data_IF_152106879124
#
_entry.id   IF_152106879124
#
_cell.length_a   1.000
_cell.length_b   1.000
_cell.length_c   1.000
_cell.angle_alpha   90.00
_cell.angle_beta   90.00
_cell.angle_gamma   90.00
#
_symmetry.space_group_name_H-M   'P 1'
#
loop_
_entity.id
_entity.type
_entity.pdbx_description
1 polymer ?
#
# COMPACT_ATOMS: atom_id res chain seq x y z
N UNK A 1 51.68 72.26 -17.28
CA UNK A 1 51.87 70.95 -16.85
C UNK A 1 50.60 70.25 -17.53
N UNK A 2 50.46 69.33 -18.38
CA UNK A 2 49.68 69.02 -18.55
C UNK A 2 49.46 67.10 -17.91
N UNK A 3 48.59 67.16 -17.16
CA UNK A 3 48.22 65.61 -16.80
C UNK A 3 47.69 64.71 -17.69
N UNK A 4 48.70 63.82 -17.98
CA UNK A 4 47.90 62.49 -19.17
C UNK A 4 47.12 61.77 -18.10
N UNK A 5 46.07 61.40 -18.67
CA UNK A 5 45.38 59.94 -18.21
C UNK A 5 45.18 58.99 -18.82
N UNK A 6 45.74 58.09 -18.13
CA UNK A 6 46.29 56.54 -18.87
C UNK A 6 44.69 55.81 -18.75
N UNK A 7 44.12 55.64 -19.97
CA UNK A 7 42.86 54.88 -20.17
C UNK A 7 43.24 53.54 -20.15
N UNK A 8 42.54 52.71 -19.04
CA UNK A 8 42.68 50.92 -18.78
C UNK A 8 41.67 50.72 -19.74
N UNK A 9 41.91 50.16 -20.81
CA UNK A 9 40.90 48.93 -21.62
C UNK A 9 40.55 47.39 -21.11
N UNK A 10 39.60 47.56 -19.92
CA UNK A 10 39.39 45.80 -19.70
C UNK A 10 38.67 45.20 -20.88
N UNK A 11 39.08 44.41 -21.24
CA UNK A 11 38.58 43.49 -22.56
C UNK A 11 37.77 42.03 -21.51
N UNK A 12 36.44 42.58 -21.52
CA UNK A 12 36.08 41.48 -21.00
C UNK A 12 35.66 40.40 -22.22
N UNK A 13 36.14 39.33 -21.44
CA UNK A 13 36.40 37.93 -22.19
C UNK A 13 35.17 37.42 -21.96
N UNK A 14 33.98 37.40 -22.88
CA UNK A 14 32.47 37.15 -22.34
C UNK A 14 32.49 34.96 -22.94
N UNK A 15 33.31 34.46 -21.96
CA UNK A 15 33.34 32.96 -22.19
C UNK A 15 31.58 32.68 -22.65
N UNK A 16 31.32 32.25 -24.05
CA UNK A 16 30.46 31.72 -24.06
C UNK A 16 30.35 30.09 -23.37
N UNK A 17 29.47 30.03 -22.52
CA UNK A 17 29.03 28.89 -21.85
C UNK A 17 28.34 27.66 -22.31
N UNK A 18 28.66 27.16 -23.61
CA UNK A 18 27.85 25.98 -24.26
C UNK A 18 26.82 25.23 -23.42
N UNK A 19 26.16 25.41 -23.40
CA UNK A 19 24.81 24.91 -22.65
C UNK A 19 25.00 23.76 -23.19
N UNK A 20 24.67 22.43 -22.72
CA UNK A 20 24.31 20.74 -23.34
C UNK A 20 23.88 20.82 -24.82
N UNK A 21 24.26 20.46 -25.62
CA UNK A 21 23.77 20.26 -27.00
C UNK A 21 22.71 19.43 -26.96
N UNK A 22 21.42 19.57 -26.79
CA UNK A 22 20.50 18.75 -27.45
C UNK A 22 20.70 17.35 -28.67
N UNK A 23 20.96 16.28 -28.32
CA UNK A 23 21.14 16.05 -29.67
C UNK A 23 19.96 15.87 -30.98
N UNK A 24 20.42 16.39 -32.03
CA UNK A 24 19.80 16.45 -32.63
C UNK A 24 18.83 14.88 -33.34
N UNK A 25 19.94 14.28 -33.00
CA UNK A 25 19.31 13.02 -33.64
C UNK A 25 18.34 12.27 -32.27
N UNK A 26 16.88 11.65 -32.20
CA UNK A 26 15.94 10.93 -31.04
C UNK A 26 17.13 10.19 -30.30
N UNK A 27 17.38 10.07 -28.96
CA UNK A 27 18.24 8.96 -28.25
C UNK A 27 17.29 7.40 -28.39
N UNK A 28 17.90 6.59 -28.35
CA UNK A 28 17.41 4.84 -28.47
C UNK A 28 16.10 5.09 -27.51
N UNK A 29 15.49 4.38 -27.59
CA UNK A 29 14.09 3.80 -26.48
C UNK A 29 14.71 3.34 -25.42
N UNK A 30 14.61 3.69 -23.98
CA UNK A 30 14.91 2.72 -23.52
C UNK A 30 13.68 2.84 -22.30
N UNK A 31 13.91 1.43 -21.42
CA UNK A 31 12.63 1.37 -20.89
C UNK A 31 12.57 2.94 -20.08
N UNK A 32 11.45 3.41 -19.22
CA UNK A 32 11.57 4.41 -18.00
C UNK A 32 11.64 2.92 -16.22
N UNK A 33 12.50 4.08 -15.59
CA UNK A 33 12.30 2.61 -14.23
C UNK A 33 11.91 4.13 -13.60
N UNK A 34 11.43 4.05 -12.49
CA UNK A 34 10.65 4.34 -11.95
C UNK A 34 12.35 4.85 -10.52
N UNK A 35 12.27 6.33 -10.37
CA UNK A 35 13.54 6.68 -9.66
C UNK A 35 13.04 6.18 -7.99
N UNK A 36 14.22 5.28 -7.11
CA UNK A 36 13.85 4.90 -5.66
C UNK A 36 13.64 3.88 -5.61
N UNK A 37 13.33 3.08 -6.34
CA UNK A 37 12.82 1.83 -6.56
C UNK A 37 13.70 0.57 -7.06
N UNK A 38 13.29 -0.88 -6.32
CA UNK A 38 13.93 -1.77 -6.71
C UNK A 38 13.04 -3.06 -6.75
N UNK A 39 12.93 -4.17 -7.67
CA UNK A 39 12.06 -5.00 -7.22
C UNK A 39 13.42 -6.96 -6.57
N UNK A 40 13.04 -7.76 -6.12
CA UNK A 40 13.05 -9.14 -5.94
C UNK A 40 12.37 -9.93 -5.88
N UNK A 41 12.60 -11.34 -6.12
CA UNK A 41 11.73 -12.48 -6.11
C UNK A 41 11.55 -12.36 -4.78
N UNK A 42 10.64 -13.53 -4.09
CA UNK A 42 10.77 -14.44 -3.17
C UNK A 42 9.61 -15.35 -2.92
N UNK A 43 10.06 -16.89 -2.82
CA UNK A 43 9.01 -17.87 -3.09
C UNK A 43 8.09 -18.13 -1.56
N UNK A 44 6.70 -18.73 -1.64
CA UNK A 44 6.40 -19.02 -0.32
C UNK A 44 7.27 -20.31 -0.52
N UNK A 45 6.57 -21.52 1.05
CA UNK A 45 7.39 -22.39 1.29
C UNK A 45 6.96 -23.85 0.16
N UNK A 46 5.64 -23.70 -0.24
CA UNK A 46 5.39 -24.24 -1.69
C UNK A 46 6.03 -23.73 -2.90
N UNK A 47 6.74 -23.17 -2.63
CA UNK A 47 7.69 -22.97 -4.43
C UNK A 47 6.93 -21.88 -5.08
N UNK A 48 5.99 -21.03 -4.36
CA UNK A 48 4.74 -19.97 -5.17
C UNK A 48 5.86 -18.90 -5.47
N UNK A 49 6.27 -18.50 -6.36
CA UNK A 49 6.66 -17.53 -6.67
C UNK A 49 6.07 -15.77 -6.71
N UNK A 50 6.98 -14.88 -5.89
CA UNK A 50 6.13 -13.71 -5.93
C UNK A 50 7.65 -12.73 -6.75
N UNK A 51 6.20 -11.29 -7.14
CA UNK A 51 7.44 -10.37 -7.37
C UNK A 51 7.07 -9.14 -6.13
N UNK A 52 8.47 -8.59 -5.01
CA UNK A 52 8.54 -7.67 -4.30
C UNK A 52 9.24 -6.53 -4.91
N UNK A 53 7.99 -5.44 -4.72
CA UNK A 53 8.37 -4.20 -5.09
C UNK A 53 8.96 -2.97 -4.27
N UNK A 54 9.74 -2.45 -4.24
CA UNK A 54 9.76 -1.70 -3.16
C UNK A 54 10.30 -0.12 -3.68
N UNK A 55 10.01 0.62 -2.99
CA UNK A 55 10.11 2.05 -3.29
C UNK A 55 10.92 2.85 -1.41
N UNK A 56 12.29 3.09 -1.77
CA UNK A 56 12.65 3.48 -0.67
C UNK A 56 13.41 4.42 -0.37
N UNK A 57 13.18 5.18 0.51
CA UNK A 57 13.59 6.99 0.81
C UNK A 57 15.11 6.69 0.72
N UNK A 58 15.14 7.68 0.21
CA UNK A 58 16.92 8.05 -0.08
C UNK A 58 17.34 8.68 1.38
N UNK A 59 18.42 8.54 2.06
CA UNK A 59 19.10 8.73 3.10
C UNK A 59 19.06 7.87 3.84
N UNK A 60 19.27 8.33 5.62
CA UNK A 60 19.73 7.42 6.71
C UNK A 60 18.15 7.25 6.99
N UNK A 61 17.91 5.79 7.97
CA UNK A 61 16.92 5.89 8.87
C UNK A 61 16.47 6.58 9.91
N UNK A 62 14.96 6.91 10.20
CA UNK A 62 14.48 7.55 11.18
C UNK A 62 15.11 6.91 12.26
N UNK A 63 15.42 7.20 13.88
CA UNK A 63 15.00 6.46 15.09
C UNK A 63 14.19 5.36 15.03
N UNK A 64 15.10 4.17 15.30
CA UNK A 64 14.13 2.78 15.56
C UNK A 64 13.65 2.42 13.94
N UNK A 65 14.02 3.18 12.93
CA UNK A 65 13.72 2.46 11.38
C UNK A 65 12.90 3.27 10.84
N UNK A 66 12.58 2.41 9.32
CA UNK A 66 11.82 3.59 8.30
C UNK A 66 9.98 2.69 8.74
N UNK A 67 8.85 3.31 8.87
CA UNK A 67 8.21 2.53 8.37
C UNK A 67 7.44 2.03 7.48
N UNK A 68 6.70 1.17 7.19
CA UNK A 68 6.79 0.32 6.05
C UNK A 68 4.92 -0.04 5.34
N UNK A 69 4.46 0.50 4.17
CA UNK A 69 3.20 0.42 3.82
C UNK A 69 3.41 -1.19 2.62
N UNK A 70 3.16 -2.11 3.31
CA UNK A 70 2.48 -2.99 2.00
C UNK A 70 1.31 -2.76 1.27
N UNK A 71 1.66 -3.17 0.18
CA UNK A 71 0.51 -2.61 -0.66
C UNK A 71 0.43 -4.29 -1.42
N UNK A 72 -0.88 -4.97 -1.54
CA UNK A 72 -1.31 -6.05 -2.27
C UNK A 72 -1.56 -5.22 -3.63
N UNK A 73 -2.03 -6.37 -4.35
CA UNK A 73 -1.72 -6.35 -6.20
C UNK A 73 -0.97 -5.45 -6.38
N UNK A 74 0.64 -5.75 -6.18
CA UNK A 74 1.48 -4.89 -6.03
C UNK A 74 2.07 -4.42 -8.02
N UNK A 75 1.39 -5.72 -8.79
CA UNK A 75 1.23 -5.62 -10.17
C UNK A 75 0.74 -3.70 -10.49
N UNK A 76 -0.92 -3.48 -9.97
CA UNK A 76 -1.22 -2.79 -10.23
C UNK A 76 -1.13 -1.52 -9.89
N UNK A 77 -0.57 -1.38 -8.28
CA UNK A 77 -0.89 -0.44 -7.57
C UNK A 77 0.65 0.42 -7.42
N UNK A 78 1.94 -0.97 -6.60
CA UNK A 78 2.99 -0.48 -6.56
C UNK A 78 3.58 1.24 -6.98
N UNK A 79 2.96 1.19 -8.36
CA UNK A 79 4.06 2.38 -9.21
C UNK A 79 2.93 3.57 -8.64
N UNK A 80 2.04 3.73 -8.50
CA UNK A 80 0.82 4.89 -8.36
C UNK A 80 1.35 4.90 -6.48
N UNK A 81 1.57 4.16 -5.50
CA UNK A 81 2.19 4.59 -4.16
C UNK A 81 3.66 4.50 -4.24
N UNK A 82 4.63 4.60 -4.87
CA UNK A 82 5.86 4.99 -5.06
C UNK A 82 6.21 5.91 -5.44
N UNK A 83 5.32 6.48 -6.33
CA UNK A 83 5.30 8.25 -7.35
C UNK A 83 4.80 8.71 -6.33
N UNK A 84 3.60 8.63 -5.75
CA UNK A 84 2.79 9.53 -4.61
C UNK A 84 3.54 9.65 -3.26
N UNK A 85 4.14 8.76 -2.89
CA UNK A 85 5.43 9.09 -2.15
C UNK A 85 6.56 9.63 -2.15
N UNK A 86 6.87 9.60 -3.16
CA UNK A 86 8.10 10.32 -3.49
C UNK A 86 7.57 12.09 -3.97
N UNK A 87 6.53 12.20 -4.48
CA UNK A 87 6.05 13.72 -4.56
C UNK A 87 5.79 14.19 -3.34
N UNK A 88 4.97 13.56 -2.83
CA UNK A 88 4.16 14.05 -1.77
C UNK A 88 5.44 13.82 -0.78
N UNK A 89 6.26 13.71 -0.44
CA UNK A 89 7.70 13.34 0.65
C UNK A 89 8.66 14.49 0.28
N UNK A 90 7.91 15.54 -0.78
CA UNK A 90 8.96 16.97 -0.79
C UNK A 90 8.28 17.63 -0.04
N UNK A 91 7.26 17.28 0.74
CA UNK A 91 7.16 18.57 1.72
C UNK A 91 7.25 17.98 3.67
N UNK A 92 6.50 18.50 4.45
CA UNK A 92 6.90 18.26 5.71
C UNK A 92 5.84 17.04 5.49
N UNK A 93 5.39 16.28 5.41
CA UNK A 93 4.56 15.36 5.49
C UNK A 93 5.04 13.71 6.37
N UNK A 94 6.24 13.66 6.29
CA UNK A 94 6.77 13.00 7.17
C UNK A 94 6.87 11.08 6.03
N UNK A 95 6.28 11.29 4.86
CA UNK A 95 6.11 10.23 3.31
C UNK A 95 7.37 9.98 2.64
N UNK A 96 8.29 11.47 2.62
CA UNK A 96 10.19 11.12 2.80
C UNK A 96 10.46 10.15 3.57
N UNK A 97 9.87 9.09 4.58
CA UNK A 97 10.44 8.58 5.63
C UNK A 97 9.81 7.44 5.66
N UNK A 98 9.53 7.03 4.54
CA UNK A 98 8.10 6.02 4.30
C UNK A 98 8.79 4.28 3.54
N UNK A 99 9.20 3.70 3.87
CA UNK A 99 9.08 2.22 2.70
C UNK A 99 7.61 1.64 2.24
N UNK A 100 7.55 1.47 1.18
CA UNK A 100 6.41 1.03 0.04
C UNK A 100 6.80 -0.08 -0.68
N UNK A 101 6.00 -1.24 0.00
CA UNK A 101 6.55 -2.49 -0.30
C UNK A 101 5.61 -3.29 -1.21
N UNK A 102 5.42 -3.11 -2.10
CA UNK A 102 4.20 -3.88 -3.28
C UNK A 102 4.52 -5.30 -3.53
N UNK A 103 3.48 -6.20 -3.20
CA UNK A 103 3.59 -7.56 -3.23
C UNK A 103 2.82 -7.63 -4.59
N UNK A 104 3.45 -8.11 -5.23
CA UNK A 104 2.77 -8.87 -7.02
C UNK A 104 3.12 -10.07 -7.14
N UNK A 105 2.98 -10.55 -8.39
CA UNK A 105 3.11 -11.71 -9.22
C UNK A 105 4.10 -11.49 -10.72
N UNK A 106 4.68 -12.87 -10.80
CA UNK A 106 5.52 -13.00 -11.72
C UNK A 106 4.50 -12.61 -13.14
N UNK A 107 5.47 -11.89 -14.55
CA UNK A 107 4.53 -11.53 -14.74
C UNK A 107 4.19 -9.98 -15.65
N UNK A 108 3.11 -10.15 -16.26
CA UNK A 108 2.91 -8.29 -16.65
C UNK A 108 1.05 -8.19 -16.49
N UNK A 109 0.28 -8.88 -16.18
CA UNK A 109 -0.99 -8.60 -15.81
C UNK A 109 -1.09 -8.08 -14.49
N UNK A 110 -2.30 -6.78 -14.57
CA UNK A 110 -2.44 -5.70 -14.18
C UNK A 110 -2.79 -6.36 -12.34
N UNK A 111 -4.28 -7.44 -12.95
CA UNK A 111 -4.24 -8.43 -11.41
C UNK A 111 -4.03 -9.76 -12.06
N UNK A 112 -3.25 -10.39 -11.26
CA UNK A 112 -2.98 -11.60 -11.67
C UNK A 112 -4.06 -12.79 -10.93
N UNK A 113 -4.43 -13.67 -11.75
CA UNK A 113 -5.56 -14.80 -11.16
C UNK A 113 -5.52 -15.49 -9.94
N UNK A 114 -3.66 -15.34 -9.55
CA UNK A 114 -3.60 -16.00 -8.44
C UNK A 114 -3.96 -15.28 -7.02
N UNK A 115 -4.42 -14.06 -7.17
CA UNK A 115 -4.97 -13.39 -6.00
C UNK A 115 -6.22 -13.82 -5.71
N UNK A 116 -6.91 -14.55 -6.61
CA UNK A 116 -7.69 -15.22 -6.02
C UNK A 116 -7.81 -16.02 -4.69
N UNK A 117 -7.26 -17.19 -5.57
CA UNK A 117 -6.50 -17.66 -4.19
C UNK A 117 -6.03 -17.43 -2.90
N UNK A 118 -5.03 -16.06 -2.96
CA UNK A 118 -3.67 -15.83 -2.09
C UNK A 118 -4.67 -14.85 -0.94
N UNK A 119 -6.04 -14.41 -1.62
CA UNK A 119 -6.79 -13.25 -0.59
C UNK A 119 -8.33 -13.90 -0.30
N UNK A 120 -8.40 -15.22 -0.59
CA UNK A 120 -9.54 -15.40 -0.38
C UNK A 120 -9.56 -16.86 0.56
N UNK A 121 -10.47 -16.92 1.83
CA UNK A 121 -10.67 -18.84 2.20
C UNK A 121 -11.39 -19.66 1.68
N UNK A 122 -11.54 -21.24 1.87
CA UNK A 122 -12.23 -22.21 0.53
C UNK A 122 -13.61 -21.41 0.92
N UNK A 123 -13.95 -21.60 -0.26
CA UNK A 123 -14.90 -21.17 -0.65
C UNK A 123 -16.44 -22.36 0.39
N UNK A 124 -17.30 -22.23 0.82
CA UNK A 124 -18.42 -23.04 1.37
C UNK A 124 -19.41 -23.20 0.18
N UNK A 125 -19.79 -22.11 -0.73
CA UNK A 125 -21.00 -22.53 -1.12
C UNK A 125 -21.04 -22.61 -2.14
N UNK A 126 -21.76 -23.79 -2.89
CA UNK A 126 -21.46 -24.83 -3.71
C UNK A 126 -21.37 -24.24 -5.03
N UNK A 127 -22.34 -23.18 -5.54
CA UNK A 127 -22.55 -22.21 -6.45
C UNK A 127 -20.93 -21.52 -6.55
N UNK A 128 -20.83 -20.84 -5.76
CA UNK A 128 -19.62 -20.12 -5.54
C UNK A 128 -18.01 -20.95 -5.85
N UNK A 129 -18.18 -21.96 -5.38
CA UNK A 129 -17.44 -23.07 -5.21
C UNK A 129 -16.93 -23.42 -6.82
N UNK A 130 -18.12 -23.56 -7.42
CA UNK A 130 -17.93 -24.06 -8.66
C UNK A 130 -17.34 -23.29 -10.24
N UNK A 131 -17.91 -21.90 -9.68
CA UNK A 131 -17.71 -20.51 -10.28
C UNK A 131 -15.96 -20.10 -10.38
N UNK A 132 -15.51 -20.06 -8.65
CA UNK A 132 -14.08 -19.63 -8.61
C UNK A 132 -13.37 -20.87 -7.58
N UNK A 133 -13.10 -21.79 -8.60
CA UNK A 133 -12.33 -23.21 -8.15
C UNK A 133 -10.61 -22.31 -7.86
N UNK A 134 -10.18 -21.99 -8.35
CA UNK A 134 -8.92 -21.01 -7.71
C UNK A 134 -9.25 -20.37 -6.63
N UNK A 135 -10.23 -20.44 -5.43
CA UNK A 135 -10.63 -19.87 -4.18
C UNK A 135 -9.97 -20.68 -3.33
N UNK A 136 -9.24 -20.24 -2.07
CA UNK A 136 -8.87 -21.33 -0.86
C UNK A 136 -7.62 -21.04 -0.42
N UNK A 137 -6.73 -20.07 -0.44
CA UNK A 137 -5.56 -20.42 -0.34
C UNK A 137 -4.77 -19.39 0.72
N UNK A 138 -5.93 -18.80 1.41
CA UNK A 138 -5.62 -17.53 2.21
C UNK A 138 -4.64 -17.34 3.11
N UNK A 139 -4.46 -18.63 3.79
CA UNK A 139 -3.98 -19.09 4.96
C UNK A 139 -2.75 -19.18 4.71
N UNK A 140 -2.14 -19.92 3.07
CA UNK A 140 -1.09 -19.92 2.53
C UNK A 140 -0.31 -18.60 2.57
N UNK A 141 -0.96 -17.86 2.12
CA UNK A 141 -0.12 -16.33 1.37
C UNK A 141 -0.14 -15.83 3.16
N UNK A 142 -0.73 -15.71 4.06
CA UNK A 142 -0.70 -15.36 5.33
C UNK A 142 0.41 -15.53 6.00
N UNK A 143 0.63 -16.76 5.83
CA UNK A 143 2.01 -17.72 6.54
C UNK A 143 2.84 -16.76 5.47
N UNK A 144 3.07 -17.66 4.29
CA UNK A 144 4.22 -16.28 3.18
C UNK A 144 4.16 -14.66 3.81
N UNK A 145 3.32 -13.78 4.00
CA UNK A 145 3.10 -12.38 4.35
C UNK A 145 4.11 -12.48 5.97
N UNK A 146 3.88 -13.01 6.80
CA UNK A 146 3.97 -12.86 7.84
C UNK A 146 5.74 -13.45 8.23
N UNK A 147 5.54 -15.05 8.01
CA UNK A 147 6.69 -15.47 7.95
C UNK A 147 8.12 -15.39 6.77
N UNK A 148 7.92 -15.18 6.10
CA UNK A 148 8.48 -14.88 4.95
C UNK A 148 9.13 -13.73 4.33
N UNK A 149 8.03 -12.97 4.31
CA UNK A 149 8.04 -11.39 3.23
C UNK A 149 8.27 -10.84 4.62
N UNK A 150 7.63 -10.42 5.52
CA UNK A 150 7.91 -9.25 6.70
C UNK A 150 9.40 -9.43 7.29
N UNK A 151 9.87 -10.71 7.59
CA UNK A 151 11.12 -10.90 7.76
C UNK A 151 12.36 -10.79 6.72
N UNK A 152 12.43 -11.35 5.34
CA UNK A 152 12.74 -10.81 4.97
C UNK A 152 12.68 -9.12 4.23
N UNK A 153 12.16 -8.31 4.73
CA UNK A 153 11.95 -6.81 5.00
C UNK A 153 12.68 -6.32 5.55
N UNK A 154 12.29 -6.93 6.93
CA UNK A 154 13.04 -6.51 7.96
C UNK A 154 14.57 -6.84 8.01
N UNK A 155 15.24 -7.94 7.76
CA UNK A 155 16.23 -8.33 6.97
C UNK A 155 16.86 -7.44 6.37
N UNK A 156 16.86 -6.94 5.00
CA UNK A 156 17.23 -6.43 3.97
C UNK A 156 17.05 -4.16 4.22
N UNK A 157 16.21 -3.89 5.58
CA UNK A 157 16.00 -2.95 5.19
C UNK A 157 16.05 -2.21 6.75
N UNK A 158 16.35 -1.09 7.17
CA UNK A 158 16.59 -0.68 8.73
C UNK A 158 14.90 -0.20 8.75
N UNK A 159 13.99 -1.57 9.02
CA UNK A 159 12.48 -1.14 9.18
C UNK A 159 12.04 -0.80 10.50
N UNK A 160 11.28 0.34 10.68
CA UNK A 160 10.14 -0.20 12.70
C UNK A 160 9.33 -1.26 12.43
N UNK A 161 9.50 -2.39 13.06
CA UNK A 161 8.34 -3.47 13.01
C UNK A 161 7.56 -3.18 13.80
N UNK A 162 6.99 -1.85 14.33
CA UNK A 162 6.09 -1.63 15.48
C UNK A 162 4.91 -0.83 14.23
N UNK A 163 5.86 0.06 13.17
CA UNK A 163 5.13 0.95 12.04
C UNK A 163 5.18 0.07 10.94
N UNK A 164 4.02 -0.78 11.29
CA UNK A 164 3.63 -1.49 9.78
C UNK A 164 2.15 -1.77 9.15
N UNK A 165 1.99 -1.51 7.40
CA UNK A 165 0.43 -1.41 7.52
C UNK A 165 0.25 -1.96 6.64
N UNK A 166 -0.45 -2.54 6.42
CA UNK A 166 -1.33 -3.19 5.20
C UNK A 166 -2.38 -2.67 4.51
N UNK A 167 -1.91 -2.55 3.09
CA UNK A 167 -3.03 -1.74 1.85
C UNK A 167 -3.62 -3.28 0.91
N UNK A 168 -4.66 -3.07 1.14
CA UNK A 168 -5.80 -4.06 -0.17
C UNK A 168 -6.44 -3.80 -0.09
N UNK A 169 -6.89 -3.70 -1.81
CA UNK A 169 -8.25 -3.27 -2.58
C UNK A 169 -9.28 -4.79 -3.17
N UNK A 170 -10.22 -4.28 -3.03
CA UNK A 170 -11.15 -5.76 -3.67
C UNK A 170 -11.17 -6.74 -2.91
N UNK A 171 -10.96 -7.87 -3.29
CA UNK A 171 -10.33 -9.37 -2.63
C UNK A 171 -8.91 -9.16 -1.79
N UNK A 172 -7.95 -8.02 -2.40
CA UNK A 172 -7.41 -7.92 -0.98
C UNK A 172 -7.46 -7.02 0.00
N UNK A 173 -8.58 -6.39 -0.36
CA UNK A 173 -9.42 -5.17 0.65
C UNK A 173 -10.29 -6.54 1.64
N UNK A 174 -10.54 -7.52 1.34
CA UNK A 174 -10.89 -8.63 2.16
C UNK A 174 -9.90 -8.89 2.78
N UNK A 175 -9.41 -9.39 2.35
CA UNK A 175 -7.72 -10.25 2.92
C UNK A 175 -7.25 -9.06 4.19
N UNK A 176 -7.16 -7.98 4.06
CA UNK A 176 -6.78 -6.77 4.87
C UNK A 176 -7.46 -6.83 6.34
N UNK A 177 -8.54 -7.04 5.77
CA UNK A 177 -9.82 -7.15 7.55
C UNK A 177 -9.80 -8.59 7.91
N UNK A 178 -9.31 -9.76 6.99
CA UNK A 178 -9.25 -10.93 7.89
C UNK A 178 -7.77 -10.80 8.77
N UNK A 179 -6.79 -10.01 8.32
CA UNK A 179 -5.48 -9.40 8.98
C UNK A 179 -5.73 -8.68 10.18
N UNK A 180 -6.68 -7.95 10.24
CA UNK A 180 -7.17 -7.34 11.13
C UNK A 180 -7.75 -8.46 12.53
N UNK A 181 -9.03 -9.28 11.49
CA UNK A 181 -9.51 -9.85 12.75
C UNK A 181 -9.18 -11.33 13.74
N UNK A 182 -8.12 -11.92 12.48
CA UNK A 182 -7.68 -12.95 12.93
C UNK A 182 -6.02 -13.02 13.51
N UNK A 183 -5.23 -12.11 13.29
CA UNK A 183 -3.72 -11.85 13.89
C UNK A 183 -3.45 -10.04 13.88
N UNK A 184 -4.18 -9.65 15.25
CA UNK A 184 -3.87 -8.16 15.98
C UNK A 184 -2.59 -8.32 16.44
N UNK A 185 -2.42 -7.08 16.42
CA UNK A 185 -1.19 -6.75 15.92
C UNK A 185 0.29 -6.35 14.89
N UNK A 186 -0.27 -8.05 14.03
CA UNK A 186 0.53 -8.05 12.93
C UNK A 186 0.36 -6.90 11.72
N UNK A 187 -0.08 -5.97 11.81
CA UNK A 187 0.12 -4.59 11.62
C UNK A 187 -0.87 -3.44 12.36
N UNK A 188 0.19 -2.03 12.33
CA UNK A 188 -0.39 -0.94 13.18
C UNK A 188 -1.42 -0.65 12.33
N UNK A 189 -1.53 -0.74 11.09
CA UNK A 189 -2.96 0.62 10.12
C UNK A 189 -2.92 -0.73 9.02
N UNK A 190 -4.08 -0.88 9.23
CA UNK A 190 -5.26 -1.97 8.24
C UNK A 190 -5.87 -0.54 7.19
N UNK A 191 -6.18 -0.99 6.60
CA UNK A 191 -6.38 0.05 4.72
C UNK A 191 -7.36 -1.12 4.34
N UNK A 192 -8.81 -0.99 3.89
CA UNK A 192 -9.14 -1.78 2.92
C UNK A 192 -10.03 -0.79 2.30
N UNK A 193 -9.48 -0.92 1.26
CA UNK A 193 -10.37 -0.25 0.08
C UNK A 193 -11.29 -0.98 -0.49
N UNK A 194 -12.52 -0.55 -1.04
CA UNK A 194 -13.59 -1.19 -1.46
C UNK A 194 -13.42 -3.12 -1.37
N UNK A 195 -13.60 -3.48 0.08
CA UNK A 195 -13.42 -4.48 0.48
C UNK A 195 -14.59 -5.76 -0.01
N UNK A 196 -14.51 -6.43 -0.67
CA UNK A 196 -15.42 -7.86 -1.42
C UNK A 196 -16.24 -8.22 0.11
N UNK A 197 -16.64 -7.48 0.65
CA UNK A 197 -17.15 -7.95 1.95
C UNK A 197 -18.30 -8.99 2.00
N UNK A 198 -19.03 -8.85 0.74
CA UNK A 198 -20.12 -9.84 0.14
C UNK A 198 -19.67 -11.33 -0.04
N UNK A 199 -18.36 -11.51 -0.55
CA UNK A 199 -17.92 -12.79 -0.68
C UNK A 199 -18.12 -13.66 0.29
N UNK A 200 -18.39 -14.84 -0.60
CA UNK A 200 -18.90 -16.39 0.25
C UNK A 200 -20.01 -16.11 1.20
N UNK A 201 -21.55 -15.18 0.44
CA UNK A 201 -22.50 -15.09 1.52
C UNK A 201 -21.71 -14.06 3.08
N UNK A 202 -21.24 -13.20 2.62
CA UNK A 202 -20.24 -12.58 3.95
C UNK A 202 -19.70 -12.75 4.53
N UNK A 203 -19.01 -14.04 4.19
CA UNK A 203 -18.75 -15.23 5.27
C UNK A 203 -17.46 -14.21 5.96
N UNK A 204 -16.51 -13.34 5.89
CA UNK A 204 -15.92 -12.51 6.56
C UNK A 204 -17.02 -12.35 8.01
N UNK A 205 -18.12 -11.72 7.56
CA UNK A 205 -18.78 -10.98 9.06
C UNK A 205 -18.77 -12.26 10.64
N UNK A 206 -18.35 -13.37 9.60
CA UNK A 206 -18.33 -14.24 11.41
C UNK A 206 -16.98 -13.75 12.20
N UNK A 207 -15.58 -13.47 11.39
CA UNK A 207 -14.90 -13.51 11.59
C UNK A 207 -14.75 -12.04 12.82
N UNK A 208 -15.56 -11.30 11.83
CA UNK A 208 -15.30 -9.82 12.50
C UNK A 208 -16.52 -9.87 13.62
N UNK A 209 -17.15 -11.14 13.71
CA UNK A 209 -17.93 -10.82 15.12
C UNK A 209 -16.93 -11.85 16.19
N UNK A 210 -16.40 -12.83 15.81
CA UNK A 210 -15.66 -13.35 16.80
C UNK A 210 -13.96 -12.33 17.48
N UNK A 211 -13.54 -11.62 16.65
CA UNK A 211 -12.71 -10.90 16.67
C UNK A 211 -13.49 -9.70 17.42
N UNK A 212 -14.35 -9.21 17.38
CA UNK A 212 -15.47 -8.23 18.34
C UNK A 212 -15.77 -9.36 19.77
N UNK A 213 -15.93 -10.03 19.66
CA UNK A 213 -16.02 -10.61 21.16
C UNK A 213 -14.89 -10.69 22.02
N UNK A 214 -14.06 -11.24 20.99
CA UNK A 214 -12.57 -11.09 22.01
C UNK A 214 -12.11 -9.83 22.09
N UNK A 215 -12.46 -8.63 21.86
CA UNK A 215 -12.44 -7.77 21.36
C UNK A 215 -12.81 -6.43 23.12
N UNK A 216 -14.22 -6.95 22.96
CA UNK A 216 -14.95 -6.87 24.81
C UNK A 216 -14.28 -7.13 25.63
N UNK A 217 -13.64 -8.32 25.43
CA UNK A 217 -12.98 -9.29 26.35
C UNK A 217 -11.61 -8.84 27.27
N UNK A 218 -10.92 -8.02 26.03
CA UNK A 218 -9.25 -7.89 26.32
C UNK A 218 -8.79 -6.69 25.13
N UNK A 219 -9.27 -5.82 25.62
CA UNK A 219 -8.96 -4.47 24.38
C UNK A 219 -7.48 -3.97 24.18
N UNK A 220 -6.64 -4.59 24.88
CA UNK A 220 -5.40 -4.63 24.09
C UNK A 220 -5.02 -5.34 22.81
N UNK A 221 -6.03 -5.87 22.02
CA UNK A 221 -6.13 -6.29 20.75
C UNK A 221 -6.25 -5.44 19.67
N UNK A 222 -6.90 -3.85 20.17
CA UNK A 222 -6.44 -3.48 19.59
C UNK A 222 -6.03 -1.86 19.68
N UNK A 223 -5.54 -1.71 20.95
CA UNK A 223 -4.45 -0.96 21.11
C UNK A 223 -3.53 -0.07 20.14
N UNK A 224 -3.84 0.92 20.04
CA UNK A 224 -3.16 1.75 19.07
C UNK A 224 -3.49 1.02 17.23
N UNK A 225 -4.06 0.27 17.08
CA UNK A 225 -4.36 -0.43 15.89
C UNK A 225 -5.37 1.26 15.06
N UNK A 226 -5.39 1.07 13.43
CA UNK A 226 -5.94 2.47 12.90
C UNK A 226 -6.16 1.47 12.03
N UNK A 227 -7.59 1.02 11.42
CA UNK A 227 -8.76 0.76 10.53
C UNK A 227 -8.86 2.50 9.84
N UNK A 228 -8.60 2.15 8.44
CA UNK A 228 -9.34 3.10 7.63
C UNK A 228 -9.86 2.27 6.28
N UNK A 229 -11.10 1.91 6.22
CA UNK A 229 -12.38 1.83 5.50
C UNK A 229 -12.18 3.11 4.42
N UNK A 230 -12.28 2.53 2.95
CA UNK A 230 -12.42 3.13 2.00
C UNK A 230 -13.25 2.50 0.71
N UNK A 231 -14.52 3.44 0.57
CA UNK A 231 -15.28 2.99 -0.67
C UNK A 231 -15.64 4.13 -1.69
N UNK A 232 -15.86 3.63 -2.59
CA UNK A 232 -16.77 4.57 -4.02
C UNK A 232 -17.83 5.04 -3.93
N UNK A 233 -18.68 6.09 -3.80
CA UNK A 233 -20.28 6.19 -3.90
C UNK A 233 -21.04 6.04 -5.23
N UNK A 234 -19.89 5.58 -6.22
CA UNK A 234 -20.44 4.82 -7.25
C UNK A 234 -20.19 3.36 -7.74
N UNK A 235 -20.20 2.34 -6.64
CA UNK A 235 -19.32 1.23 -6.65
C UNK A 235 -20.65 0.59 -6.68
N UNK A 236 -21.38 -0.72 -7.87
CA UNK A 236 -22.58 -1.30 -8.43
C UNK A 236 -22.33 -2.33 -8.04
N UNK A 237 -21.19 -2.95 -7.90
CA UNK A 237 -20.83 -4.28 -7.50
C UNK A 237 -21.38 -4.79 -5.81
N UNK A 238 -22.34 -6.03 -5.58
CA UNK A 238 -22.82 -6.05 -4.82
C UNK A 238 -22.95 -5.15 -3.42
N UNK A 239 -22.93 -4.32 -3.25
CA UNK A 239 -23.19 -3.29 -2.16
C UNK A 239 -22.11 -2.93 -1.47
N UNK A 240 -20.57 -2.69 -2.24
CA UNK A 240 -19.35 -2.59 -1.11
C UNK A 240 -19.78 -1.42 -0.70
N UNK A 241 -20.21 -0.07 -1.19
CA UNK A 241 -20.24 1.30 -0.40
C UNK A 241 -21.09 0.44 0.49
N UNK A 242 -21.96 0.49 0.87
CA UNK A 242 -23.20 -0.24 2.22
C UNK A 242 -22.62 -0.95 2.59
N UNK A 243 -21.84 -2.27 2.47
CA UNK A 243 -21.27 -2.80 3.54
C UNK A 243 -19.67 -2.44 3.91
N UNK A 244 -19.63 -1.63 3.16
CA UNK A 244 -18.07 -1.22 3.88
C UNK A 244 -18.46 0.10 4.78
N UNK A 245 -19.66 1.17 4.54
CA UNK A 245 -20.44 2.10 5.29
C UNK A 245 -20.93 1.25 6.74
N UNK A 246 -21.83 -0.18 6.13
CA UNK A 246 -22.78 -0.61 7.66
C UNK A 246 -21.29 -1.16 8.41
N UNK A 247 -20.04 -1.69 7.81
CA UNK A 247 -18.92 -2.36 8.58
C UNK A 247 -18.53 -1.12 9.59
N UNK A 248 -18.00 -0.02 9.07
CA UNK A 248 -17.60 1.26 9.88
C UNK A 248 -18.40 1.75 10.47
N UNK A 249 -19.93 1.99 10.69
CA UNK A 249 -20.30 2.01 11.71
C UNK A 249 -20.32 0.84 13.03
N UNK A 250 -20.67 -0.45 12.69
CA UNK A 250 -20.39 -1.46 13.74
C UNK A 250 -18.94 -1.20 14.50
N UNK A 251 -17.74 -0.89 13.68
CA UNK A 251 -16.20 -0.83 14.10
C UNK A 251 -16.44 0.34 14.61
N UNK A 252 -16.68 1.70 14.45
CA UNK A 252 -16.77 2.55 15.10
C UNK A 252 -17.65 2.69 16.92
N UNK A 253 -17.77 1.84 17.19
CA UNK A 253 -18.39 1.40 18.30
C UNK A 253 -17.30 0.23 19.75
N UNK A 254 -15.89 0.41 18.73
CA UNK A 254 -14.82 0.05 19.27
C UNK A 254 -13.96 0.64 20.07
N UNK A 255 -14.34 2.30 19.39
CA UNK A 255 -13.34 3.56 19.97
C UNK A 255 -13.05 3.23 21.81
N UNK A 256 -14.18 2.76 22.36
CA UNK A 256 -13.99 2.66 23.66
C UNK A 256 -12.78 1.63 24.18
N UNK A 257 -12.47 0.79 23.23
CA UNK A 257 -11.55 -0.32 23.32
C UNK A 257 -10.27 -0.15 22.63
N UNK A 258 -10.04 1.40 22.13
CA UNK A 258 -8.82 1.74 21.86
C UNK A 258 -8.50 1.52 20.01
N UNK A 259 -9.69 1.23 19.66
CA UNK A 259 -9.53 1.00 18.02
C UNK A 259 -9.80 2.56 17.60
N UNK A 260 -8.86 2.62 16.39
CA UNK A 260 -9.39 3.95 15.96
C UNK A 260 -9.84 3.97 14.13
N UNK A 261 -10.85 3.67 14.33
CA UNK A 261 -11.42 3.64 13.00
C UNK A 261 -12.08 4.65 11.94
N UNK A 262 -11.61 4.60 10.71
CA UNK A 262 -11.76 5.86 10.30
C UNK A 262 -13.17 5.57 8.68
N UNK A 263 -13.73 5.89 8.55
CA UNK A 263 -14.58 6.07 6.90
C UNK A 263 -14.33 6.96 5.69
N UNK A 264 -13.75 6.96 4.79
CA UNK A 264 -13.85 7.25 3.47
C UNK A 264 -14.69 7.10 2.19
N UNK A 265 -15.82 7.69 1.98
CA UNK A 265 -16.43 7.49 0.82
C UNK A 265 -15.97 8.67 -0.10
N UNK A 266 -15.77 8.06 -1.65
CA UNK A 266 -15.03 8.57 -2.37
C UNK A 266 -16.04 9.13 -3.49
N UNK A 267 -16.65 9.99 -3.66
CA UNK A 267 -17.51 11.01 -4.37
C UNK A 267 -17.27 10.98 -5.68
N UNK A 268 -17.93 10.07 -6.05
CA UNK A 268 -17.99 9.97 -7.74
C UNK A 268 -17.30 9.07 -8.25
N UNK A 269 -16.67 8.05 -7.44
CA UNK A 269 -15.65 7.05 -7.69
C UNK A 269 -16.13 6.04 -7.94
N UNK A 270 -15.96 4.53 -8.69
CA UNK A 270 -16.17 3.44 -8.80
C UNK A 270 -15.21 2.53 -8.35
N UNK A 271 -15.47 1.10 -8.37
CA UNK A 271 -14.82 -0.08 -8.16
C UNK A 271 -13.56 0.55 -8.70
N UNK A 272 -13.17 0.58 -9.48
CA UNK A 272 -11.77 0.42 -10.42
C UNK A 272 -11.35 1.61 -10.43
N UNK A 273 -11.65 2.76 -10.01
CA UNK A 273 -10.97 4.33 -10.08
C UNK A 273 -10.60 4.38 -8.23
N UNK A 274 -11.22 3.65 -7.70
CA UNK A 274 -10.98 4.01 -5.79
C UNK A 274 -9.60 3.74 -5.68
N UNK A 275 -8.99 2.31 -6.11
CA UNK A 275 -7.40 2.11 -6.08
C UNK A 275 -6.77 3.16 -6.19
N UNK A 276 -6.63 3.79 -7.14
CA UNK A 276 -5.79 5.15 -7.54
C UNK A 276 -6.26 6.83 -6.70
N UNK A 277 -7.35 6.84 -6.90
CA UNK A 277 -8.05 7.75 -5.31
C UNK A 277 -7.25 7.59 -4.12
N UNK A 278 -7.32 6.65 -3.83
CA UNK A 278 -7.11 6.42 -2.25
C UNK A 278 -5.87 6.48 -1.56
N UNK A 279 -4.79 6.46 -2.77
CA UNK A 279 -3.69 6.56 -2.95
C UNK A 279 -3.17 7.24 -1.12
N UNK A 280 -3.73 8.69 -1.85
CA UNK A 280 -3.18 10.16 -1.06
C UNK A 280 -3.62 9.87 0.62
N UNK A 281 -4.72 8.99 0.88
CA UNK A 281 -5.90 9.08 2.28
C UNK A 281 -4.81 7.87 2.62
N UNK A 282 -4.13 7.12 1.71
CA UNK A 282 -3.54 5.68 2.56
C UNK A 282 -2.19 6.02 2.88
N UNK A 283 -1.48 6.61 1.89
CA UNK A 283 -0.11 7.14 2.63
C UNK A 283 -0.21 7.89 3.76
N UNK A 284 -1.51 8.86 3.75
CA UNK A 284 -1.29 9.48 5.30
C UNK A 284 -1.74 8.51 6.56
N UNK A 285 -2.49 7.80 6.01
CA UNK A 285 -3.38 7.05 7.39
C UNK A 285 -1.78 5.78 7.76
N UNK A 286 -0.68 5.50 6.72
CA UNK A 286 0.14 4.64 6.91
C UNK A 286 1.25 5.80 7.85
N UNK A 287 1.49 6.59 7.19
CA UNK A 287 1.93 7.92 8.15
C UNK A 287 1.97 8.44 9.87
N UNK A 288 0.58 8.24 9.89
CA UNK A 288 0.73 8.82 11.22
C UNK A 288 0.76 7.69 12.02
N UNK A 289 1.43 8.28 13.20
CA UNK A 289 2.01 7.66 14.11
C UNK A 289 1.36 8.43 15.11
N UNK A 290 0.77 7.24 16.59
CA UNK A 290 -0.02 8.21 17.84
C UNK A 290 0.72 9.09 18.50
#
# INVERSE_FOLDING_TARGET
MPFARAMMAAACLLGAAAGPAFATEPAPVAAYALPETEKWGLASDEGQPYRILVSRPAGEAPDGGFPVLYVLDGNAMFAAFAEARRIQGLGSSGLDKMIVVGIGYPGGQVYDPRRMSDFTAPIETPVLKALYASAGGRDRFETFLLEKLKPAVEKRYPVNPYRQTLYGHSLGGLFALHMLYTRPGAFRTIIAASPSIWWDNQAILAEEHAWRTRVEQDAALTRGTRLLLIAGEREEEGAIAEDTAALGRRLAALSGQGLRSDLLILDGETHLSVPHRSVTAALRAAARWP
#
